data_IF_663765071503
#
_entry.id   IF_663765071503
#
_cell.length_a   1.000
_cell.length_b   1.000
_cell.length_c   1.000
_cell.angle_alpha   90.00
_cell.angle_beta   90.00
_cell.angle_gamma   90.00
#
_symmetry.space_group_name_H-M   'P 1'
#
loop_
_entity.id
_entity.type
_entity.pdbx_description
1 polymer ?
#
# COMPACT_ATOMS: atom_id res chain seq x y z
N UNK A 1 9.67 48.76 -37.81
CA UNK A 1 10.78 48.25 -37.85
C UNK A 1 11.05 48.04 -36.13
N UNK A 2 11.87 46.47 -35.73
CA UNK A 2 11.84 45.88 -34.34
C UNK A 2 11.40 45.74 -33.37
N UNK A 3 11.60 44.57 -32.77
CA UNK A 3 12.18 43.39 -32.27
C UNK A 3 11.89 43.10 -31.31
N UNK A 4 12.08 41.36 -31.08
CA UNK A 4 12.17 40.61 -29.60
C UNK A 4 10.81 40.76 -28.74
N UNK A 5 10.21 39.47 -28.81
CA UNK A 5 10.57 37.72 -28.16
C UNK A 5 11.18 37.95 -27.15
N UNK A 6 10.70 37.54 -26.18
CA UNK A 6 11.16 36.30 -25.14
C UNK A 6 10.28 35.97 -24.26
N UNK A 7 10.14 34.37 -24.46
CA UNK A 7 9.19 33.17 -23.47
C UNK A 7 9.76 33.19 -22.42
N UNK A 8 9.22 32.73 -20.95
CA UNK A 8 9.09 31.77 -20.05
C UNK A 8 8.16 31.05 -20.01
N UNK A 9 8.22 30.03 -20.18
CA UNK A 9 6.89 29.17 -19.66
C UNK A 9 7.86 28.11 -18.72
N UNK A 10 8.33 28.09 -17.67
CA UNK A 10 9.18 27.75 -16.32
C UNK A 10 8.59 26.33 -16.14
N UNK A 11 8.79 25.37 -16.98
CA UNK A 11 8.23 24.08 -16.79
C UNK A 11 9.27 23.24 -15.27
N UNK A 12 8.43 23.57 -14.29
CA UNK A 12 9.14 22.57 -12.96
C UNK A 12 9.34 21.41 -13.29
N UNK A 13 9.93 20.59 -13.84
CA UNK A 13 10.48 19.56 -14.35
C UNK A 13 10.94 18.68 -12.85
N UNK A 14 10.25 18.48 -12.38
CA UNK A 14 10.95 17.48 -10.95
C UNK A 14 11.40 16.10 -11.41
N UNK A 15 12.78 16.26 -11.22
CA UNK A 15 13.86 15.08 -11.19
C UNK A 15 13.40 14.17 -10.45
N UNK A 16 12.67 13.11 -10.50
CA UNK A 16 12.39 11.83 -9.65
C UNK A 16 13.88 10.98 -10.00
N UNK A 17 14.55 11.39 -8.52
CA UNK A 17 15.47 10.03 -8.71
C UNK A 17 14.89 9.24 -8.56
N UNK A 18 14.58 7.92 -9.78
CA UNK A 18 14.47 6.59 -9.51
C UNK A 18 15.65 5.89 -9.35
N UNK A 19 15.89 5.95 -7.68
CA UNK A 19 16.08 4.91 -7.41
C UNK A 19 15.13 3.70 -7.22
N UNK A 20 15.62 2.25 -7.78
CA UNK A 20 14.61 1.26 -7.54
C UNK A 20 14.03 1.25 -6.35
N UNK A 21 13.07 1.72 -6.66
CA UNK A 21 12.35 1.90 -4.75
C UNK A 21 12.18 0.31 -4.76
N UNK A 22 12.85 -0.24 -4.05
CA UNK A 22 12.29 -1.53 -3.20
C UNK A 22 11.19 -1.09 -2.14
N UNK A 23 9.69 -1.04 -2.75
CA UNK A 23 9.06 -0.97 -1.81
C UNK A 23 7.73 -0.71 -2.45
N UNK A 24 6.45 -1.51 -2.03
CA UNK A 24 5.56 -1.42 -2.74
C UNK A 24 4.55 -0.48 -2.33
N UNK A 25 3.95 0.92 -2.43
CA UNK A 25 3.09 1.73 -1.92
C UNK A 25 1.87 1.77 -2.74
N UNK A 26 0.82 2.89 -1.82
CA UNK A 26 -0.41 2.94 -2.28
C UNK A 26 -1.24 3.45 -1.01
N UNK A 27 -2.48 2.74 -1.64
CA UNK A 27 -3.78 3.97 -0.18
C UNK A 27 -4.63 2.52 -0.29
N UNK A 28 -5.18 2.26 0.46
CA UNK A 28 -5.77 1.48 1.19
C UNK A 28 -7.13 2.39 1.41
N UNK A 29 -8.83 2.12 0.60
CA UNK A 29 -10.52 2.91 0.85
C UNK A 29 -11.20 1.84 1.29
N UNK A 30 -12.21 2.50 1.60
CA UNK A 30 -13.33 1.54 1.92
C UNK A 30 -14.62 1.44 1.08
N UNK A 31 -14.98 0.62 0.46
CA UNK A 31 -16.25 -0.04 -0.56
C UNK A 31 -17.57 1.28 0.06
N UNK A 32 -18.12 2.01 -0.91
CA UNK A 32 -19.47 2.84 -0.60
C UNK A 32 -20.17 2.00 0.31
N UNK A 33 -20.57 1.95 1.71
CA UNK A 33 -21.94 1.88 2.39
C UNK A 33 -20.84 0.98 3.69
N UNK A 34 -19.31 0.95 3.49
CA UNK A 34 -18.34 0.30 4.90
C UNK A 34 -18.44 0.26 6.03
N UNK A 35 -19.10 0.29 7.38
CA UNK A 35 -18.79 1.29 8.18
C UNK A 35 -18.03 0.51 9.11
N UNK A 36 -17.10 1.17 10.02
CA UNK A 36 -15.72 0.22 10.68
C UNK A 36 -16.52 0.52 12.23
N UNK A 37 -15.82 -0.75 13.03
CA UNK A 37 -16.28 -0.26 14.43
C UNK A 37 -14.86 0.39 15.07
N UNK A 38 -14.79 1.62 15.97
CA UNK A 38 -13.87 2.85 15.87
C UNK A 38 -12.45 1.47 17.10
N UNK A 39 -11.36 1.87 16.98
CA UNK A 39 -10.59 1.20 17.57
C UNK A 39 -9.90 0.36 17.19
N UNK A 40 -9.93 -0.36 16.13
CA UNK A 40 -9.68 -1.35 15.12
C UNK A 40 -8.32 -0.79 14.55
N UNK A 41 -7.61 -2.30 14.01
CA UNK A 41 -6.16 -2.10 13.19
C UNK A 41 -6.40 -2.60 11.53
N UNK A 42 -5.62 -1.88 11.15
CA UNK A 42 -5.69 -2.20 9.35
C UNK A 42 -3.93 -2.64 9.32
N UNK A 43 -4.34 -3.79 8.55
CA UNK A 43 -3.12 -4.87 8.19
C UNK A 43 -3.32 -4.91 6.58
N UNK A 44 -2.18 -4.38 6.15
CA UNK A 44 -1.76 -4.65 4.99
C UNK A 44 -0.47 -5.69 4.98
N UNK A 45 -0.67 -6.87 4.02
CA UNK A 45 0.24 -7.77 3.61
C UNK A 45 0.38 -8.02 2.19
N UNK A 46 1.99 -8.19 2.14
CA UNK A 46 2.70 -8.65 1.46
C UNK A 46 2.85 -10.66 1.22
N UNK A 47 2.37 -11.48 0.92
CA UNK A 47 2.24 -12.48 0.70
C UNK A 47 2.63 -13.85 -0.18
N UNK A 48 4.06 -14.15 -0.33
CA UNK A 48 4.42 -14.82 -1.50
C UNK A 48 3.56 -16.21 -1.42
N UNK A 49 3.57 -16.28 -2.96
CA UNK A 49 2.45 -17.42 -3.99
C UNK A 49 2.62 -18.70 -3.51
N UNK A 50 1.87 -19.80 -2.79
CA UNK A 50 1.98 -20.73 -2.28
C UNK A 50 2.65 -20.83 -0.81
N UNK A 51 2.85 -19.67 -0.06
CA UNK A 51 3.89 -19.81 1.27
C UNK A 51 2.02 -19.89 1.89
N UNK A 52 2.27 -19.84 3.71
CA UNK A 52 1.24 -19.60 4.44
C UNK A 52 1.07 -18.26 5.14
N UNK A 53 2.30 -17.72 5.11
CA UNK A 53 2.14 -16.49 6.05
C UNK A 53 3.35 -15.59 4.85
N UNK A 54 2.64 -13.91 5.45
CA UNK A 54 3.00 -12.86 4.74
C UNK A 54 4.61 -12.76 4.86
N UNK A 55 5.35 -12.29 3.94
CA UNK A 55 6.47 -11.92 4.19
C UNK A 55 6.73 -10.42 4.44
N UNK A 56 5.94 -9.75 4.72
CA UNK A 56 5.50 -8.54 5.04
C UNK A 56 4.44 -8.03 5.41
N UNK A 57 4.59 -7.29 6.54
CA UNK A 57 2.83 -6.52 7.07
C UNK A 57 3.33 -5.32 7.65
N UNK A 58 2.64 -4.30 7.15
CA UNK A 58 2.51 -3.12 7.54
C UNK A 58 0.82 -3.04 8.35
N UNK A 59 1.17 -2.49 9.58
CA UNK A 59 0.29 -2.43 10.73
C UNK A 59 0.16 -1.18 11.27
N UNK A 60 -1.45 -0.38 10.64
CA UNK A 60 -1.65 0.75 11.73
C UNK A 60 -3.16 0.70 12.22
N UNK A 61 -2.88 1.58 14.12
CA UNK A 61 -3.56 1.08 14.31
C UNK A 61 -4.69 2.75 14.45
N UNK A 62 -6.27 2.78 14.63
CA UNK A 62 -6.97 3.68 14.05
C UNK A 62 -7.04 4.30 12.88
N UNK A 63 -6.71 3.46 11.68
CA UNK A 63 -6.52 4.02 10.63
C UNK A 63 -7.34 4.99 9.91
N UNK A 64 -7.24 5.86 9.27
CA UNK A 64 -7.91 7.32 8.82
C UNK A 64 -8.31 6.65 7.29
N UNK A 65 -9.09 6.67 6.76
CA UNK A 65 -9.52 6.15 5.59
C UNK A 65 -9.78 7.55 4.48
N UNK A 66 -8.98 7.96 3.07
CA UNK A 66 -7.61 6.67 2.21
C UNK A 66 -6.39 6.78 3.36
N UNK A 67 -6.14 5.39 3.47
CA UNK A 67 -4.95 5.41 4.62
C UNK A 67 -3.83 4.35 3.63
N UNK A 68 -2.62 5.76 3.61
CA UNK A 68 -1.48 5.34 2.55
C UNK A 68 -0.45 4.20 3.63
N UNK A 69 0.28 3.67 2.69
CA UNK A 69 1.04 2.34 2.78
C UNK A 69 1.93 2.54 2.00
N UNK A 70 3.21 1.62 3.07
CA UNK A 70 4.47 1.11 2.30
C UNK A 70 4.62 0.11 2.61
N UNK A 71 5.11 -1.23 2.00
CA UNK A 71 5.61 -2.05 2.43
C UNK A 71 7.30 -2.44 1.95
N UNK A 72 8.09 -2.67 2.65
CA UNK A 72 9.23 -2.38 2.08
C UNK A 72 10.04 -4.01 3.61
N UNK A 73 11.27 -3.88 3.12
CA UNK A 73 12.36 -4.91 3.94
C UNK A 73 11.96 -4.56 5.35
N UNK A 74 12.11 -2.89 5.67
CA UNK A 74 11.34 -2.56 7.20
C UNK A 74 10.33 -3.44 7.57
N UNK A 75 9.31 -3.83 7.27
CA UNK A 75 8.06 -4.22 7.35
C UNK A 75 8.12 -6.17 7.59
N UNK A 76 8.74 -6.35 7.08
CA UNK A 76 9.37 -7.91 6.85
C UNK A 76 9.70 -8.90 8.26
N UNK A 77 8.51 -10.10 8.78
CA UNK A 77 8.20 -10.58 9.47
C UNK A 77 9.50 -11.11 10.17
N UNK A 78 10.41 -11.46 9.49
CA UNK A 78 11.65 -12.25 10.10
C UNK A 78 12.74 -11.03 9.13
N UNK A 79 13.54 -10.16 10.54
CA UNK A 79 14.09 -9.56 10.36
C UNK A 79 15.16 -9.64 9.31
N UNK A 80 15.79 -8.80 8.32
CA UNK A 80 17.04 -9.28 7.14
C UNK A 80 16.47 -9.86 6.09
N UNK A 81 14.64 -10.15 6.00
CA UNK A 81 14.18 -10.89 4.80
C UNK A 81 14.35 -9.70 3.59
N UNK A 82 15.09 -10.21 2.73
CA UNK A 82 15.21 -9.26 1.11
C UNK A 82 13.51 -9.24 0.55
N UNK A 83 13.03 -7.81 0.19
CA UNK A 83 11.45 -7.62 -0.06
C UNK A 83 11.85 -6.94 -1.95
N UNK A 84 11.44 -8.19 -2.12
CA UNK A 84 12.58 -8.84 -3.75
C UNK A 84 11.11 -9.47 -4.61
N UNK A 85 11.15 -8.97 -5.96
CA UNK A 85 10.16 -10.18 -6.92
C UNK A 85 8.73 -9.01 -6.53
N UNK A 86 7.69 -10.46 -6.51
CA UNK A 86 6.60 -10.15 -7.07
C UNK A 86 5.79 -10.65 -5.69
N UNK A 87 4.48 -10.34 -5.00
CA UNK A 87 4.04 -10.41 -4.00
C UNK A 87 2.32 -9.75 -3.96
N UNK A 88 1.61 -11.49 -3.47
CA UNK A 88 0.39 -11.27 -3.25
C UNK A 88 -0.04 -10.39 -2.22
N UNK A 89 -0.79 -8.74 -2.72
CA UNK A 89 -1.15 -8.27 -1.66
C UNK A 89 -2.15 -7.79 -1.24
N UNK A 90 -2.80 -8.03 -0.11
CA UNK A 90 -4.40 -8.05 0.54
C UNK A 90 -4.27 -7.26 1.75
N UNK A 91 -5.53 -6.35 2.07
CA UNK A 91 -5.86 -5.21 2.91
C UNK A 91 -6.53 -5.98 4.19
N UNK A 92 -6.46 -6.30 5.32
CA UNK A 92 -7.80 -6.21 6.48
C UNK A 92 -7.97 -5.31 7.23
N UNK A 93 -9.01 -5.25 7.60
CA UNK A 93 -9.14 -4.29 8.99
C UNK A 93 -9.39 -5.42 10.05
N UNK A 94 -9.00 -5.36 11.50
CA UNK A 94 -9.36 -5.77 12.32
C UNK A 94 -10.02 -5.18 13.33
N UNK A 95 -11.44 -5.61 13.79
CA UNK A 95 -12.08 -4.55 14.66
C UNK A 95 -11.86 -4.89 16.26
N UNK A 96 -10.80 -6.49 16.69
CA UNK A 96 -10.57 -6.39 17.83
C UNK A 96 -9.17 -6.56 17.42
N UNK A 97 -8.44 -5.69 16.84
CA UNK A 97 -6.87 -5.10 16.58
C UNK A 97 -6.28 -6.33 16.64
N UNK A 98 -6.91 -8.04 16.55
CA UNK A 98 -5.91 -9.20 16.88
C UNK A 98 -5.60 -9.28 15.22
N UNK A 99 -4.50 -9.54 14.67
CA UNK A 99 -3.80 -10.16 13.34
C UNK A 99 -4.38 -11.15 12.61
N UNK A 100 -5.52 -12.41 14.01
CA UNK A 100 -5.99 -13.22 13.35
C UNK A 100 -7.47 -13.47 13.04
N UNK A 101 -8.19 -12.10 13.62
CA UNK A 101 -9.39 -11.79 13.73
C UNK A 101 -9.92 -10.97 11.75
N UNK A 102 -10.70 -12.27 11.25
CA UNK A 102 -11.07 -12.09 10.22
C UNK A 102 -12.83 -11.48 9.66
N UNK A 103 -13.29 -11.16 11.02
CA UNK A 103 -14.42 -10.57 11.46
C UNK A 103 -14.52 -9.30 10.26
N UNK A 104 -13.44 -8.58 9.96
CA UNK A 104 -13.53 -7.42 9.63
C UNK A 104 -13.47 -6.97 7.92
N UNK A 105 -13.69 -5.49 7.71
CA UNK A 105 -13.92 -5.81 5.76
C UNK A 105 -12.59 -6.01 5.28
N UNK A 106 -12.05 -6.24 3.67
CA UNK A 106 -10.95 -6.97 3.30
C UNK A 106 -11.06 -6.36 1.97
N UNK A 107 -9.83 -6.53 1.80
CA UNK A 107 -9.32 -6.80 -0.08
C UNK A 107 -8.10 -6.92 -0.50
N UNK A 108 -8.30 -7.19 -1.84
CA UNK A 108 -7.01 -7.60 -2.30
C UNK A 108 -6.50 -7.23 -3.73
N UNK A 109 -5.07 -7.19 -3.82
CA UNK A 109 -4.86 -7.19 -5.65
C UNK A 109 -5.35 -8.42 -6.52
N UNK A 110 -5.69 -8.92 -7.62
CA UNK A 110 -6.27 -10.07 -8.26
C UNK A 110 -5.02 -10.87 -8.53
N UNK A 111 -3.73 -9.94 -9.10
CA UNK A 111 -2.49 -10.59 -9.33
C UNK A 111 -1.24 -9.68 -8.39
N UNK A 112 -0.45 -11.03 -8.21
CA UNK A 112 0.48 -10.26 -7.38
C UNK A 112 1.10 -9.02 -8.37
N UNK A 113 2.12 -8.02 -7.06
CA UNK A 113 2.56 -6.96 -7.60
C UNK A 113 3.84 -6.86 -7.31
N UNK A 114 4.95 -6.50 -8.40
CA UNK A 114 6.02 -6.29 -8.12
C UNK A 114 6.57 -5.69 -7.64
N UNK A 115 7.46 -5.63 -6.87
CA UNK A 115 8.52 -4.19 -5.85
C UNK A 115 8.47 -3.42 -6.71
N UNK A 116 8.18 -1.99 -6.28
CA UNK A 116 8.72 -0.95 -7.17
C UNK A 116 7.07 0.26 -7.53
N UNK A 117 5.89 -1.43 -7.24
CA UNK A 117 4.75 -0.64 -7.66
C UNK A 117 4.10 0.70 -6.52
N UNK A 118 4.12 1.69 -6.91
CA UNK A 118 3.72 2.94 -6.05
C UNK A 118 2.26 3.43 -5.78
N UNK A 119 1.59 3.48 -7.02
CA UNK A 119 0.17 3.55 -6.91
C UNK A 119 -0.99 2.79 -6.65
N UNK A 120 -0.62 1.44 -5.83
CA UNK A 120 -1.81 0.55 -5.48
C UNK A 120 -2.88 1.30 -4.70
N UNK A 121 -3.79 0.94 -5.19
CA UNK A 121 -5.36 1.38 -4.49
C UNK A 121 -6.02 0.35 -4.10
N UNK A 122 -6.40 -0.57 -3.16
CA UNK A 122 -6.96 -1.66 -2.16
C UNK A 122 -8.20 -1.12 -1.52
N UNK A 123 -9.46 -1.89 -2.22
CA UNK A 123 -10.31 -1.14 -1.64
C UNK A 123 -10.81 -2.25 -0.48
N UNK A 124 -11.24 -2.40 0.85
CA UNK A 124 -11.96 -3.20 1.34
C UNK A 124 -13.01 -3.19 1.15
N UNK A 125 -13.58 -4.33 1.34
CA UNK A 125 -15.20 -4.75 1.27
C UNK A 125 -16.01 -5.01 2.03
N UNK A 126 -17.42 -4.85 2.90
CA UNK A 126 -17.81 -5.86 3.99
C UNK A 126 -17.89 -7.45 3.48
N UNK A 127 -17.76 -8.26 4.18
CA UNK A 127 -18.35 -9.59 4.07
C UNK A 127 -20.05 -9.96 4.26
#
# INVERSE_FOLDING_TARGET
MFRAILSAAIVFVALQSQAAKSEISGEVTLAKGVTLKPGGVLFVMAKESGKPMPVAVFRQVEPKFPQKFTLSAEHAMIAGTPFKGAYQISARYSPTGDAMDKSGPEGAEAKPVDVGRGDLRIELKGK
#
